data_IF_139676915058
#
_entry.id   IF_139676915058
#
_cell.length_a   1.000
_cell.length_b   1.000
_cell.length_c   1.000
_cell.angle_alpha   90.00
_cell.angle_beta   90.00
_cell.angle_gamma   90.00
#
_symmetry.space_group_name_H-M   'P 1'
#
loop_
_entity.id
_entity.type
_entity.pdbx_description
1 polymer ?
#
# COMPACT_ATOMS: atom_id res chain seq x y z
N UNK A 1 -16.01 40.77 51.23
CA UNK A 1 -15.84 39.92 50.08
C UNK A 1 -15.26 39.54 49.85
N UNK A 2 -15.00 37.79 50.17
CA UNK A 2 -13.73 37.11 49.43
C UNK A 2 -14.40 36.68 48.04
N UNK A 3 -13.36 37.04 47.10
CA UNK A 3 -13.44 36.30 45.87
C UNK A 3 -12.29 35.01 45.59
N UNK A 4 -12.92 34.29 45.62
CA UNK A 4 -12.55 32.81 45.44
C UNK A 4 -13.53 31.63 44.69
N UNK A 5 -13.06 32.19 43.51
CA UNK A 5 -13.48 30.48 42.58
C UNK A 5 -12.95 30.62 41.18
N UNK A 6 -12.27 30.56 40.58
CA UNK A 6 -12.12 30.60 38.97
C UNK A 6 -10.64 29.93 38.71
N UNK A 7 -10.28 29.13 39.83
CA UNK A 7 -9.28 27.98 39.07
C UNK A 7 -9.21 26.42 39.25
N UNK A 8 -10.24 26.15 39.15
CA UNK A 8 -10.91 25.05 39.02
C UNK A 8 -10.90 24.64 37.92
N UNK A 9 -11.06 25.42 36.69
CA UNK A 9 -11.45 24.58 35.15
C UNK A 9 -10.47 24.57 34.35
N UNK A 10 -9.12 24.85 34.50
CA UNK A 10 -7.63 24.76 33.62
C UNK A 10 -7.08 23.05 33.99
N UNK A 11 -7.09 22.70 34.90
CA UNK A 11 -6.63 21.18 35.39
C UNK A 11 -7.52 19.99 34.56
N UNK A 12 -9.06 20.47 34.72
CA UNK A 12 -9.30 19.41 33.89
C UNK A 12 -9.08 19.22 32.48
N UNK A 13 -8.97 20.37 31.63
CA UNK A 13 -8.99 20.01 30.27
C UNK A 13 -8.16 19.50 29.37
N UNK A 14 -6.81 19.51 30.31
CA UNK A 14 -5.37 19.52 30.15
C UNK A 14 -5.28 17.73 30.46
N UNK A 15 -5.98 17.16 31.36
CA UNK A 15 -6.44 15.86 31.72
C UNK A 15 -7.11 15.21 30.73
N UNK A 16 -7.58 15.69 30.30
CA UNK A 16 -8.96 15.04 29.60
C UNK A 16 -8.52 14.86 27.87
N UNK A 17 -7.73 15.62 27.43
CA UNK A 17 -6.55 15.87 26.47
C UNK A 17 -5.89 14.76 25.90
N UNK A 18 -5.44 14.73 27.54
CA UNK A 18 -3.73 13.64 27.23
C UNK A 18 -4.75 12.81 27.71
N UNK A 19 -6.06 11.95 28.01
CA UNK A 19 -6.75 10.78 28.08
C UNK A 19 -7.21 10.60 26.08
N UNK A 20 -7.83 11.54 25.49
CA UNK A 20 -8.52 11.44 24.50
C UNK A 20 -7.40 11.13 23.81
N UNK A 21 -6.31 11.61 23.87
CA UNK A 21 -5.00 11.37 23.03
C UNK A 21 -4.46 10.03 23.00
N UNK A 22 -4.45 9.82 24.49
CA UNK A 22 -4.28 7.96 25.00
C UNK A 22 -5.02 6.96 23.50
N UNK A 23 -6.21 7.51 24.27
CA UNK A 23 -7.36 6.62 23.91
C UNK A 23 -7.08 6.60 21.79
N UNK A 24 -6.74 7.97 21.37
CA UNK A 24 -6.96 7.67 19.76
C UNK A 24 -5.41 7.10 19.51
N UNK A 25 -4.58 6.86 20.13
CA UNK A 25 -3.13 5.98 20.48
C UNK A 25 -3.43 4.65 20.06
N UNK A 26 -4.05 4.35 21.03
CA UNK A 26 -4.29 2.87 21.09
C UNK A 26 -5.61 2.49 20.22
N UNK A 27 -6.25 3.35 19.75
CA UNK A 27 -6.92 2.81 18.12
C UNK A 27 -6.83 2.62 17.30
N UNK A 28 -5.41 4.06 17.07
CA UNK A 28 -4.85 3.77 15.81
C UNK A 28 -3.57 2.38 15.75
N UNK A 29 -3.26 2.09 17.14
CA UNK A 29 -2.19 0.83 17.27
C UNK A 29 -3.09 -0.47 16.78
N UNK A 30 -4.39 -0.41 17.31
CA UNK A 30 -5.25 -1.48 17.32
C UNK A 30 -5.79 -2.17 16.15
N UNK A 31 -6.21 -0.99 15.17
CA UNK A 31 -7.00 -0.91 13.91
C UNK A 31 -5.78 -0.44 12.79
N UNK A 32 -5.06 0.14 12.83
CA UNK A 32 -4.15 1.15 11.61
C UNK A 32 -2.87 0.07 11.26
N UNK A 33 -2.24 0.53 12.81
CA UNK A 33 -0.78 -0.21 12.60
C UNK A 33 -0.81 -2.11 12.30
N UNK A 34 -2.07 -2.64 12.97
CA UNK A 34 -2.52 -3.88 12.75
C UNK A 34 -2.70 -4.02 11.10
N UNK A 35 -2.71 -3.58 10.43
CA UNK A 35 -2.77 -3.65 9.09
C UNK A 35 -1.76 -3.46 8.08
N UNK A 36 -0.90 -2.50 8.39
CA UNK A 36 0.33 -2.41 8.26
C UNK A 36 1.61 -3.71 8.82
N UNK A 37 1.26 -4.17 9.76
CA UNK A 37 1.88 -5.07 10.21
C UNK A 37 1.58 -6.85 8.99
N UNK A 38 0.31 -6.45 8.99
CA UNK A 38 -0.26 -7.86 7.84
C UNK A 38 0.39 -7.32 6.38
N UNK A 39 0.25 -6.26 6.12
CA UNK A 39 1.05 -5.67 4.55
C UNK A 39 3.14 -6.33 4.75
N UNK A 40 3.68 -5.83 5.95
CA UNK A 40 4.52 -6.33 6.11
C UNK A 40 4.53 -7.75 6.32
N UNK A 41 4.67 -8.43 6.85
CA UNK A 41 4.36 -10.54 6.51
C UNK A 41 3.34 -10.61 5.86
N UNK A 42 3.12 -10.00 4.75
CA UNK A 42 3.46 -10.60 3.36
C UNK A 42 4.29 -10.70 2.18
N UNK A 43 5.73 -9.65 2.95
CA UNK A 43 7.02 -9.60 2.31
C UNK A 43 7.18 -9.49 0.92
N UNK A 44 5.91 -8.31 1.00
CA UNK A 44 5.91 -7.79 -0.74
C UNK A 44 7.08 -6.58 -0.80
N UNK A 45 7.89 -7.20 -1.74
CA UNK A 45 9.23 -5.95 -2.23
C UNK A 45 8.46 -4.99 -3.15
N UNK A 46 9.21 -3.95 -3.02
CA UNK A 46 8.31 -2.58 -3.16
C UNK A 46 7.32 -1.61 -3.20
N UNK A 47 6.86 -2.62 -1.92
CA UNK A 47 5.40 -2.16 -1.91
C UNK A 47 5.15 -0.30 -1.25
N UNK A 48 3.81 0.38 -1.19
CA UNK A 48 3.70 1.43 -0.56
C UNK A 48 2.70 1.43 -0.01
N UNK A 49 2.68 2.45 1.30
CA UNK A 49 1.45 2.41 1.58
C UNK A 49 0.94 4.01 1.91
N UNK A 50 -0.15 4.07 1.28
CA UNK A 50 -0.87 5.61 1.35
C UNK A 50 -1.95 5.76 2.44
N UNK A 51 -1.85 6.20 3.63
CA UNK A 51 -2.83 5.86 4.55
C UNK A 51 -3.56 7.66 3.71
N UNK A 52 -4.51 7.57 4.19
CA UNK A 52 -5.87 8.03 3.42
C UNK A 52 -6.90 8.63 4.90
N UNK A 53 -7.41 9.84 5.61
CA UNK A 53 -8.26 9.90 6.14
C UNK A 53 -9.56 10.33 5.89
N UNK A 54 -10.80 9.57 5.69
CA UNK A 54 -12.32 9.56 4.96
C UNK A 54 -12.53 10.75 6.45
N UNK A 55 -13.12 11.77 5.87
CA UNK A 55 -13.71 12.46 6.91
C UNK A 55 -15.34 12.76 6.37
N UNK A 56 -15.85 11.72 6.65
CA UNK A 56 -17.46 11.61 6.63
C UNK A 56 -17.88 11.47 8.31
N UNK A 57 -16.63 11.53 8.76
CA UNK A 57 -16.78 12.05 10.40
C UNK A 57 -16.68 13.51 10.93
N UNK A 58 -17.05 14.05 10.61
CA UNK A 58 -17.90 15.38 11.48
C UNK A 58 -17.09 16.73 12.46
N UNK A 59 -15.85 16.05 12.60
CA UNK A 59 -14.74 17.01 12.99
C UNK A 59 -14.13 18.13 12.76
N UNK A 60 -14.25 19.36 12.98
CA UNK A 60 -13.51 21.04 12.98
C UNK A 60 -12.40 20.35 12.56
N UNK A 61 -11.47 21.19 11.31
CA UNK A 61 -10.28 20.98 10.93
C UNK A 61 -9.22 20.81 11.57
N UNK A 62 -9.25 21.40 12.74
CA UNK A 62 -8.00 21.42 13.99
C UNK A 62 -8.16 20.29 14.36
N UNK A 63 -9.01 19.49 15.01
CA UNK A 63 -9.18 18.14 15.84
C UNK A 63 -8.87 17.22 14.42
N UNK A 64 -9.18 17.11 13.22
CA UNK A 64 -8.66 16.50 11.85
C UNK A 64 -7.11 16.46 12.02
N UNK A 65 -6.78 17.59 12.05
CA UNK A 65 -5.17 17.73 11.41
C UNK A 65 -3.97 17.29 13.13
N UNK A 66 -5.10 17.55 14.36
CA UNK A 66 -4.39 17.02 15.68
C UNK A 66 -4.55 15.40 15.14
N UNK A 67 -5.41 14.15 14.66
CA UNK A 67 -5.61 13.57 14.92
C UNK A 67 -4.83 12.64 13.56
N UNK A 68 -4.99 13.14 12.26
CA UNK A 68 -4.17 13.30 11.08
C UNK A 68 -2.19 13.27 11.96
N UNK A 69 -2.14 14.05 12.55
CA UNK A 69 -0.67 14.06 13.17
C UNK A 69 0.09 13.08 13.66
N UNK A 70 -0.63 12.68 14.94
CA UNK A 70 -0.87 11.72 16.02
C UNK A 70 -0.62 10.18 15.09
N UNK A 71 -1.38 9.82 13.86
CA UNK A 71 -1.25 8.82 13.23
C UNK A 71 -0.21 9.09 12.24
N UNK A 72 -0.14 9.85 11.95
CA UNK A 72 1.57 10.39 11.21
C UNK A 72 2.57 9.88 11.77
N UNK A 73 2.90 10.06 12.88
CA UNK A 73 3.85 10.03 14.19
C UNK A 73 4.10 8.43 14.15
N UNK A 74 3.16 8.17 14.44
CA UNK A 74 3.26 6.54 15.00
C UNK A 74 3.44 5.74 13.67
N UNK A 75 2.79 5.80 12.63
CA UNK A 75 3.29 5.61 11.50
C UNK A 75 4.66 5.61 11.23
N UNK A 76 5.00 6.87 11.12
CA UNK A 76 6.54 7.15 10.89
C UNK A 76 7.83 6.09 11.90
N UNK A 77 7.32 6.08 13.20
CA UNK A 77 7.85 5.25 14.01
C UNK A 77 7.76 3.97 14.01
N UNK A 78 7.10 3.15 13.80
CA UNK A 78 6.38 1.90 13.42
C UNK A 78 6.75 1.12 12.19
N UNK A 79 7.44 2.31 10.86
CA UNK A 79 7.93 1.76 9.97
C UNK A 79 9.53 2.14 9.71
N UNK A 80 10.18 2.96 10.81
CA UNK A 80 11.22 3.32 11.21
C UNK A 80 11.80 1.91 11.46
N UNK A 81 13.09 1.60 10.68
CA UNK A 81 13.91 0.35 11.23
C UNK A 81 15.07 0.78 12.44
N UNK A 82 14.42 -0.29 13.20
CA UNK A 82 14.70 0.06 14.85
C UNK A 82 16.54 0.13 14.88
N UNK A 83 17.12 0.10 13.85
CA UNK A 83 18.56 -0.69 13.97
C UNK A 83 19.69 0.08 13.11
N UNK A 84 19.20 0.92 12.06
CA UNK A 84 20.08 1.41 11.09
C UNK A 84 20.63 0.75 9.96
N UNK A 85 20.19 -0.61 9.97
CA UNK A 85 20.28 -0.99 8.80
C UNK A 85 19.81 -0.85 7.53
N UNK A 86 20.35 -0.81 6.59
CA UNK A 86 19.75 0.05 5.19
C UNK A 86 18.10 -0.54 5.14
N UNK A 87 17.52 -0.05 5.24
CA UNK A 87 15.64 -0.28 4.30
C UNK A 87 15.66 -1.88 4.24
N UNK A 88 15.52 -2.63 4.37
CA UNK A 88 15.47 -4.10 3.97
C UNK A 88 14.42 -4.33 2.66
N UNK A 89 14.89 -4.32 2.04
CA UNK A 89 14.02 -3.86 0.34
C UNK A 89 12.01 -4.28 0.56
N UNK A 90 11.85 -5.15 1.73
CA UNK A 90 11.07 -6.05 2.30
C UNK A 90 10.37 -5.04 3.37
N UNK A 91 10.70 -3.78 3.41
CA UNK A 91 9.53 -2.84 4.23
C UNK A 91 8.77 -1.67 3.15
N UNK A 92 7.32 -1.97 3.49
CA UNK A 92 6.46 -0.69 2.69
C UNK A 92 7.05 0.37 2.88
N UNK A 93 6.88 1.11 1.93
CA UNK A 93 7.30 2.82 2.07
C UNK A 93 6.04 3.69 2.41
N UNK A 94 5.68 4.12 3.11
CA UNK A 94 4.63 5.63 3.51
C UNK A 94 5.16 6.52 3.16
N UNK A 95 3.74 6.72 2.09
CA UNK A 95 3.40 7.92 1.76
C UNK A 95 2.84 8.96 1.65
N UNK A 96 3.54 9.98 2.11
CA UNK A 96 2.54 10.94 2.57
C UNK A 96 2.15 12.61 1.41
N UNK A 97 1.00 13.25 1.76
CA UNK A 97 0.68 14.16 0.96
C UNK A 97 2.26 15.52 1.04
N UNK A 98 3.16 15.41 -0.52
CA UNK A 98 4.23 16.44 -0.27
C UNK A 98 3.24 18.14 -0.19
N UNK A 99 2.06 18.31 -1.24
CA UNK A 99 1.67 19.27 -1.06
C UNK A 99 0.98 20.45 0.12
N UNK A 100 0.56 19.02 1.29
CA UNK A 100 0.54 19.98 2.69
C UNK A 100 1.45 19.31 3.70
N UNK A 101 2.83 19.53 3.46
CA UNK A 101 3.79 19.95 3.95
C UNK A 101 3.66 18.08 4.83
N UNK A 102 4.02 17.18 4.26
CA UNK A 102 3.79 15.53 4.34
C UNK A 102 2.84 15.23 5.47
N UNK A 103 1.47 15.58 5.16
CA UNK A 103 0.40 15.34 6.03
C UNK A 103 -0.46 14.37 5.64
N UNK A 104 -1.29 13.55 6.47
CA UNK A 104 -2.24 12.90 5.46
C UNK A 104 -3.09 13.10 4.63
N UNK A 105 -3.57 12.61 3.93
CA UNK A 105 -4.50 13.06 2.78
C UNK A 105 -5.58 12.64 3.46
N UNK A 106 -6.58 14.26 3.65
CA UNK A 106 -7.85 13.95 3.85
C UNK A 106 -8.80 14.03 1.97
N UNK A 107 -9.92 13.51 2.53
CA UNK A 107 -10.51 12.81 1.65
C UNK A 107 -12.15 12.94 1.89
N UNK A 108 -13.08 13.65 1.38
CA UNK A 108 -14.53 13.73 1.68
C UNK A 108 -15.21 13.31 0.65
N UNK A 109 -15.89 12.13 0.27
CA UNK A 109 -16.54 11.71 -1.01
C UNK A 109 -18.00 12.06 -0.82
N UNK A 110 -18.56 13.13 0.26
CA UNK A 110 -20.14 13.56 -0.09
C UNK A 110 -19.62 14.85 -0.77
N UNK A 111 -18.77 15.42 -0.18
CA UNK A 111 -18.62 16.67 -0.69
C UNK A 111 -17.59 16.89 -1.88
N UNK A 112 -16.87 15.72 -2.23
CA UNK A 112 -15.47 15.55 -2.87
C UNK A 112 -14.35 16.41 -2.81
N UNK A 113 -14.30 16.84 -1.46
CA UNK A 113 -13.51 17.85 -1.23
C UNK A 113 -12.09 16.43 -1.02
N UNK A 114 -10.73 17.04 -1.43
CA UNK A 114 -9.45 15.95 -1.14
C UNK A 114 -9.57 15.06 -2.66
N UNK A 115 -9.80 14.58 -3.42
CA UNK A 115 -10.37 13.35 -4.07
C UNK A 115 -9.39 14.17 -5.71
N UNK A 116 -9.34 15.38 -6.06
CA UNK A 116 -8.57 15.66 -6.77
C UNK A 116 -6.49 15.46 -6.31
N UNK A 117 -6.94 16.21 -4.95
CA UNK A 117 -5.18 15.77 -4.59
C UNK A 117 -5.08 14.30 -4.29
N UNK A 118 -5.90 13.52 -4.26
CA UNK A 118 -6.03 11.96 -3.79
C UNK A 118 -5.51 11.63 -5.45
N UNK A 119 -5.80 11.85 -6.51
CA UNK A 119 -5.61 11.42 -7.44
C UNK A 119 -4.57 11.97 -8.16
N UNK A 120 -3.90 13.32 -7.85
CA UNK A 120 -2.71 13.73 -8.24
C UNK A 120 -1.49 12.62 -7.82
N UNK A 121 -1.69 12.51 -6.26
CA UNK A 121 -0.61 11.17 -5.62
C UNK A 121 -0.61 9.84 -6.15
N UNK A 122 -2.25 9.43 -6.24
CA UNK A 122 -1.88 8.30 -7.17
C UNK A 122 -1.25 8.57 -8.18
N UNK A 123 -1.41 9.35 -9.25
CA UNK A 123 -1.13 9.38 -9.99
C UNK A 123 0.43 9.66 -10.27
N UNK A 124 0.96 10.38 -9.36
CA UNK A 124 2.63 10.32 -9.17
C UNK A 124 3.65 8.94 -8.69
N UNK A 125 2.43 8.45 -7.84
CA UNK A 125 3.21 6.90 -7.59
C UNK A 125 3.19 6.08 -8.75
N UNK A 126 2.08 6.32 -9.59
CA UNK A 126 2.25 5.10 -11.24
C UNK A 126 2.54 5.67 -11.97
N UNK A 127 3.39 6.77 -12.25
CA UNK A 127 3.88 7.53 -13.33
C UNK A 127 5.70 7.56 -13.25
N UNK A 128 6.17 7.43 -11.71
CA UNK A 128 7.56 7.33 -11.57
C UNK A 128 8.06 8.39 -10.20
N UNK A 129 7.46 9.51 -10.33
CA UNK A 129 7.58 10.30 -9.99
C UNK A 129 8.23 9.95 -8.25
N UNK A 130 6.92 9.46 -7.80
CA UNK A 130 7.87 8.95 -6.24
C UNK A 130 7.88 7.17 -6.11
N UNK A 131 8.72 6.56 -6.83
CA UNK A 131 8.95 5.59 -7.10
C UNK A 131 9.40 4.68 -5.86
N UNK A 132 8.23 3.76 -5.83
CA UNK A 132 7.74 2.76 -4.56
C UNK A 132 8.21 1.58 -4.99
N UNK A 133 7.41 1.41 -6.13
CA UNK A 133 7.35 -0.28 -6.93
C UNK A 133 8.63 -0.13 -8.38
N UNK A 134 9.35 -1.43 -7.85
CA UNK A 134 10.10 -1.95 -8.85
C UNK A 134 9.98 -2.19 -10.40
N UNK A 135 8.13 -2.63 -10.37
CA UNK A 135 7.82 -2.74 -12.06
C UNK A 135 7.24 -1.57 -12.60
N UNK A 136 7.23 -0.75 -11.84
CA UNK A 136 6.87 0.57 -13.18
C UNK A 136 7.88 1.01 -14.21
N UNK A 137 7.20 1.06 -15.29
CA UNK A 137 8.06 1.16 -16.45
C UNK A 137 9.37 0.14 -16.76
N UNK A 138 9.34 -0.72 -16.32
CA UNK A 138 9.92 -1.89 -16.00
C UNK A 138 9.74 -2.28 -17.80
N UNK A 139 10.06 -2.89 -18.67
CA UNK A 139 9.74 -3.41 -19.93
C UNK A 139 9.20 -4.72 -20.03
N UNK A 140 7.82 -4.75 -20.34
CA UNK A 140 7.33 -6.19 -19.84
C UNK A 140 8.20 -7.12 -20.83
N UNK A 141 8.87 -8.58 -20.62
CA UNK A 141 9.29 -9.48 -21.98
C UNK A 141 8.33 -9.48 -22.80
N UNK A 142 8.38 -9.68 -23.84
CA UNK A 142 7.94 -10.23 -25.06
C UNK A 142 7.54 -11.43 -24.45
N UNK A 143 8.44 -12.42 -23.94
CA UNK A 143 7.53 -14.11 -23.06
C UNK A 143 6.33 -13.45 -22.42
N UNK A 144 6.58 -12.36 -20.88
CA UNK A 144 5.40 -12.13 -20.79
C UNK A 144 4.29 -11.66 -21.44
N UNK A 145 4.44 -11.19 -22.49
CA UNK A 145 3.67 -10.45 -23.81
C UNK A 145 2.64 -11.76 -23.78
N UNK A 146 3.30 -12.65 -25.05
CA UNK A 146 2.80 -13.85 -25.17
C UNK A 146 2.00 -14.81 -24.59
N UNK A 147 2.55 -14.72 -23.39
CA UNK A 147 2.08 -15.85 -22.41
C UNK A 147 0.77 -15.12 -22.05
N UNK A 148 0.53 -13.47 -21.68
CA UNK A 148 -0.53 -12.92 -21.30
C UNK A 148 -1.89 -12.93 -22.53
N UNK A 149 -1.03 -12.73 -23.66
CA UNK A 149 -2.26 -12.96 -24.75
C UNK A 149 -2.33 -14.56 -24.55
N UNK A 150 -1.71 -15.63 -24.47
CA UNK A 150 -2.29 -16.98 -24.70
C UNK A 150 -3.09 -17.30 -23.44
N UNK A 151 -2.81 -16.43 -21.97
CA UNK A 151 -3.96 -16.72 -21.08
C UNK A 151 -5.32 -16.24 -21.00
N UNK A 152 -5.19 -14.49 -21.83
CA UNK A 152 -6.73 -14.33 -22.26
C UNK A 152 -7.30 -15.39 -23.25
N UNK A 153 -6.41 -15.65 -24.20
CA UNK A 153 -7.57 -16.77 -24.77
C UNK A 153 -8.14 -17.86 -23.92
N UNK A 154 -7.01 -18.14 -23.41
CA UNK A 154 -7.99 -19.49 -22.15
C UNK A 154 -8.34 -19.15 -21.46
N UNK A 155 -8.32 -18.02 -21.03
CA UNK A 155 -9.43 -17.53 -19.73
C UNK A 155 -11.35 -17.25 -20.54
N UNK A 156 -11.30 -17.24 -22.00
CA UNK A 156 -12.46 -17.77 -22.53
C UNK A 156 -13.39 -18.88 -22.62
N UNK A 157 -12.32 -19.61 -22.39
CA UNK A 157 -12.92 -21.28 -21.89
C UNK A 157 -12.83 -21.89 -20.41
N UNK A 158 -11.60 -20.95 -20.29
CA UNK A 158 -11.41 -21.61 -18.68
C UNK A 158 -11.14 -21.22 -17.19
N UNK A 159 -11.91 -21.54 -16.34
CA UNK A 159 -11.84 -20.41 -15.15
C UNK A 159 -10.59 -20.70 -14.67
N UNK A 160 -9.77 -21.95 -14.65
CA UNK A 160 -8.37 -22.51 -14.33
C UNK A 160 -7.75 -23.25 -15.41
N UNK A 161 -7.01 -23.05 -15.50
CA UNK A 161 -5.46 -23.60 -16.20
C UNK A 161 -5.03 -24.14 -15.55
N UNK A 162 -4.30 -25.50 -15.82
CA UNK A 162 -2.88 -26.13 -15.43
C UNK A 162 -2.08 -25.44 -15.88
N UNK A 163 -0.61 -25.41 -15.60
CA UNK A 163 0.29 -24.77 -16.15
C UNK A 163 0.87 -25.32 -17.19
N UNK A 164 1.10 -26.76 -17.25
CA UNK A 164 1.41 -27.82 -18.52
C UNK A 164 0.60 -27.01 -20.08
N UNK A 165 -0.20 -26.93 -19.25
CA UNK A 165 -1.80 -26.65 -20.59
C UNK A 165 -0.79 -25.60 -21.12
N UNK A 166 -0.68 -24.32 -20.35
CA UNK A 166 -0.19 -22.79 -20.75
C UNK A 166 1.03 -23.41 -21.79
N UNK A 167 1.86 -24.23 -21.15
CA UNK A 167 3.26 -24.25 -21.73
C UNK A 167 3.02 -24.81 -22.97
N UNK A 168 2.31 -25.82 -23.12
CA UNK A 168 2.08 -26.85 -24.71
C UNK A 168 1.63 -25.81 -25.68
N UNK A 169 0.33 -24.63 -25.12
CA UNK A 169 -0.10 -23.32 -25.85
C UNK A 169 0.77 -22.52 -26.17
N UNK A 170 1.40 -22.16 -25.13
CA UNK A 170 2.46 -21.09 -26.04
C UNK A 170 3.36 -21.42 -26.71
N UNK A 171 4.14 -23.03 -26.91
CA UNK A 171 4.96 -23.03 -27.44
C UNK A 171 4.55 -23.95 -28.95
N UNK A 172 2.70 -24.11 -28.98
CA UNK A 172 2.76 -24.32 -30.02
C UNK A 172 2.36 -23.28 -30.67
N UNK A 173 2.39 -21.59 -30.64
CA UNK A 173 2.27 -21.07 -30.87
C UNK A 173 3.87 -20.11 -31.18
N UNK A 174 5.01 -20.25 -30.96
CA UNK A 174 6.33 -19.99 -30.69
C UNK A 174 6.79 -20.95 -31.96
N UNK A 175 7.34 -20.34 -33.04
CA UNK A 175 7.75 -20.64 -34.26
C UNK A 175 9.61 -20.82 -34.21
N UNK A 176 10.20 -19.98 -32.78
CA UNK A 176 11.27 -19.71 -33.08
C UNK A 176 12.37 -20.30 -31.54
N UNK A 177 11.38 -20.69 -30.82
CA UNK A 177 12.46 -21.45 -29.41
C UNK A 177 10.98 -22.49 -28.63
N UNK A 178 10.96 -23.20 -28.11
CA UNK A 178 10.55 -23.36 -27.17
C UNK A 178 10.89 -23.06 -25.60
N UNK A 179 10.08 -22.42 -25.36
CA UNK A 179 10.02 -21.78 -23.93
C UNK A 179 9.92 -22.31 -22.75
N UNK A 180 10.75 -22.41 -21.90
CA UNK A 180 11.23 -23.31 -20.91
C UNK A 180 10.09 -23.43 -19.73
N UNK A 181 9.61 -24.14 -18.74
CA UNK A 181 8.75 -24.35 -17.57
C UNK A 181 9.23 -22.82 -17.22
N UNK A 182 10.83 -23.02 -16.29
CA UNK A 182 11.32 -22.12 -15.25
C UNK A 182 10.66 -20.45 -16.04
N UNK A 183 10.66 -20.22 -17.12
CA UNK A 183 10.21 -18.84 -18.07
C UNK A 183 9.51 -18.56 -17.83
N UNK A 184 7.93 -19.45 -18.14
CA UNK A 184 6.93 -19.38 -17.83
C UNK A 184 6.33 -19.08 -16.28
N UNK A 185 7.10 -19.97 -15.65
CA UNK A 185 7.15 -19.35 -14.06
C UNK A 185 7.40 -18.42 -13.13
N UNK A 186 8.04 -17.96 -14.22
CA UNK A 186 8.68 -16.59 -13.93
C UNK A 186 8.14 -15.56 -14.49
N UNK A 187 7.98 -15.04 -15.54
CA UNK A 187 6.45 -14.77 -16.03
C UNK A 187 4.98 -14.92 -15.74
N UNK A 188 4.76 -16.23 -14.93
CA UNK A 188 3.25 -16.41 -14.29
C UNK A 188 3.57 -15.37 -13.03
N UNK A 189 4.97 -15.70 -12.22
CA UNK A 189 4.69 -14.87 -10.92
C UNK A 189 4.87 -13.65 -11.21
N UNK A 190 5.41 -12.50 -12.58
CA UNK A 190 5.28 -11.31 -12.79
C UNK A 190 4.00 -11.23 -13.19
N UNK A 191 3.24 -11.54 -13.68
CA UNK A 191 1.70 -11.30 -13.98
C UNK A 191 0.69 -11.65 -12.58
N UNK A 192 1.14 -12.69 -11.62
CA UNK A 192 0.51 -11.89 -10.94
C UNK A 192 0.99 -11.12 -9.44
N UNK A 193 1.82 -10.61 -9.66
CA UNK A 193 2.71 -9.79 -8.95
C UNK A 193 1.91 -8.44 -9.66
N UNK A 194 1.81 -8.12 -10.53
CA UNK A 194 0.93 -7.05 -11.01
C UNK A 194 -0.55 -7.18 -10.84
N UNK A 195 -1.19 -8.30 -10.94
CA UNK A 195 -2.80 -8.65 -10.61
C UNK A 195 -3.14 -8.90 -11.73
N UNK A 196 -2.90 -9.70 -13.02
CA UNK A 196 -3.40 -9.87 -14.25
C UNK A 196 -3.78 -11.29 -14.43
N UNK A 197 -3.39 -12.19 -13.40
CA UNK A 197 -3.78 -13.59 -13.31
C UNK A 197 -3.73 -14.09 -11.84
N UNK A 198 -3.95 -14.98 -11.35
CA UNK A 198 -4.03 -15.77 -9.98
C UNK A 198 -3.16 -16.85 -10.04
N UNK A 199 -1.87 -16.99 -9.62
CA UNK A 199 -0.92 -17.92 -9.84
C UNK A 199 -0.84 -18.36 -8.33
N UNK A 200 -1.00 -19.78 -8.10
CA UNK A 200 -0.83 -20.55 -6.85
C UNK A 200 0.34 -21.54 -6.99
N UNK A 201 1.27 -21.47 -7.53
CA UNK A 201 2.50 -22.07 -7.67
C UNK A 201 4.02 -21.59 -6.66
N UNK A 202 4.72 -22.44 -6.23
CA UNK A 202 5.77 -21.77 -5.57
C UNK A 202 6.66 -20.83 -6.35
N UNK A 203 7.24 -19.70 -6.22
CA UNK A 203 8.54 -18.78 -6.89
C UNK A 203 9.44 -19.62 -6.36
N UNK A 204 10.55 -20.25 -7.43
CA UNK A 204 11.55 -20.81 -7.42
C UNK A 204 12.68 -20.33 -7.02
N UNK A 205 12.42 -18.94 -6.39
CA UNK A 205 13.29 -17.91 -5.83
C UNK A 205 13.63 -18.71 -4.55
N UNK A 206 14.61 -19.53 -4.87
CA UNK A 206 15.33 -19.84 -3.46
C UNK A 206 15.93 -19.11 -2.83
N UNK A 207 15.92 -18.80 -1.43
CA UNK A 207 15.92 -17.33 -0.91
C UNK A 207 17.44 -18.24 -0.46
N UNK A 208 18.54 -17.46 -1.63
CA UNK A 208 19.87 -17.65 -1.00
C UNK A 208 20.37 -16.02 0.61
#
# INVERSE_FOLDING_TARGET
YTSSSDEGNYFSVENNHTHADRELENDIVKNVLFWVDIIRQLGLVGTAILPIASFDDAFHRDEAERRCGVLKQLLLKHCECPHGKLMSENFPKVIFDESTNGSILRVNTTTIEGIESLQEVIDGIAVRQRSCCGHIGMKVSSSSQMIQATLQRLKQEFKVVRVDRVLAEVNSQSSSSNMKLSELQDALVFLSEIGDVLYFGESGRKSS
#
